data_IF_037684942026
#
_entry.id   IF_037684942026
#
_cell.length_a   1.000
_cell.length_b   1.000
_cell.length_c   1.000
_cell.angle_alpha   90.00
_cell.angle_beta   90.00
_cell.angle_gamma   90.00
#
_symmetry.space_group_name_H-M   'P 1'
#
loop_
_entity.id
_entity.type
_entity.pdbx_description
1 polymer ?
#
# COMPACT_ATOMS: atom_id res chain seq x y z
N UNK A 1 -9.70 18.97 -15.28
CA UNK A 1 -9.65 17.51 -15.47
C UNK A 1 -9.66 16.49 -14.48
N UNK A 2 -9.39 15.04 -14.27
CA UNK A 2 -9.46 14.38 -13.20
C UNK A 2 -8.50 13.31 -13.82
N UNK A 3 -7.67 12.96 -12.98
CA UNK A 3 -6.95 12.12 -12.95
C UNK A 3 -6.18 11.16 -11.38
N UNK A 4 -6.48 10.06 -11.35
CA UNK A 4 -6.23 8.99 -10.41
C UNK A 4 -4.78 8.30 -10.71
N UNK A 5 -4.04 8.04 -9.71
CA UNK A 5 -2.63 7.37 -9.67
C UNK A 5 -3.06 6.42 -9.01
N UNK A 6 -2.11 4.77 -8.78
CA UNK A 6 -2.31 4.25 -8.52
C UNK A 6 -0.94 3.43 -8.01
N UNK A 7 -0.91 3.93 -6.50
CA UNK A 7 0.56 3.17 -5.99
C UNK A 7 0.48 1.97 -5.77
N UNK A 8 1.51 1.12 -5.61
CA UNK A 8 1.82 -0.04 -5.10
C UNK A 8 2.93 -0.16 -4.55
N UNK A 9 4.03 1.02 -3.83
CA UNK A 9 4.99 0.81 -3.23
C UNK A 9 5.01 2.12 -2.52
N UNK A 10 5.98 2.86 -2.78
CA UNK A 10 6.16 4.46 -1.37
C UNK A 10 4.95 4.88 -1.09
N UNK A 11 4.75 5.15 -2.86
CA UNK A 11 2.92 6.26 -2.75
C UNK A 11 2.17 5.66 -1.33
N UNK A 12 2.17 4.31 -1.16
CA UNK A 12 0.95 4.33 -0.13
C UNK A 12 0.97 4.82 1.02
N UNK A 13 2.25 4.92 1.69
CA UNK A 13 2.53 5.83 2.96
C UNK A 13 2.90 6.58 2.97
N UNK A 14 3.26 7.36 1.85
CA UNK A 14 4.08 8.77 1.31
C UNK A 14 4.06 9.20 0.00
N UNK A 15 2.54 9.78 -0.43
CA UNK A 15 2.81 10.17 -1.72
C UNK A 15 3.64 11.03 -1.99
N UNK A 16 3.54 12.21 -1.42
CA UNK A 16 4.41 13.24 -1.49
C UNK A 16 3.48 14.32 -2.25
N UNK A 17 2.65 14.55 -2.85
CA UNK A 17 1.93 15.08 -3.72
C UNK A 17 0.18 15.49 -2.75
N UNK A 18 -0.59 16.70 -3.77
CA UNK A 18 -1.81 17.18 -3.21
C UNK A 18 -2.92 16.01 -3.59
N UNK A 19 -4.08 15.41 -2.87
CA UNK A 19 -4.47 14.45 -3.45
C UNK A 19 -5.70 15.08 -2.70
N UNK A 20 -7.05 14.61 -3.37
CA UNK A 20 -8.25 14.90 -2.75
C UNK A 20 -9.31 13.88 -2.24
N UNK A 21 -8.55 12.42 -2.86
CA UNK A 21 -9.30 11.31 -2.52
C UNK A 21 -8.52 10.12 -2.07
N UNK A 22 -8.61 9.47 -1.05
CA UNK A 22 -7.51 8.54 -1.29
C UNK A 22 -8.46 6.99 -0.75
N UNK A 23 -8.18 6.25 -1.97
CA UNK A 23 -8.78 4.52 -2.05
C UNK A 23 -8.02 3.87 -1.85
N UNK A 24 -8.68 2.55 -0.84
CA UNK A 24 -8.03 1.09 -1.28
C UNK A 24 -8.35 0.49 -1.60
N UNK A 25 -7.67 -0.66 -2.28
CA UNK A 25 -8.15 -1.74 -3.19
C UNK A 25 -7.01 -2.04 -4.33
N UNK A 26 -7.67 -2.96 -5.27
CA UNK A 26 -6.07 -3.35 -5.86
C UNK A 26 -6.44 -3.51 -7.52
N UNK A 27 -5.31 -3.73 -8.04
CA UNK A 27 -5.33 -3.68 -9.50
C UNK A 27 -5.17 -5.54 -10.07
N UNK A 28 -5.79 -5.84 -11.48
CA UNK A 28 -5.63 -7.47 -11.66
C UNK A 28 -4.96 -7.11 -12.63
N UNK A 29 -4.01 -8.13 -12.68
CA UNK A 29 -3.47 -8.94 -13.96
C UNK A 29 -2.52 -8.59 -13.76
N UNK A 30 -1.92 -7.98 -12.58
CA UNK A 30 -0.43 -7.82 -12.02
C UNK A 30 -0.20 -8.27 -10.76
N UNK A 31 1.68 -8.37 -10.68
CA UNK A 31 2.32 -9.02 -9.32
C UNK A 31 2.99 -8.10 -9.09
N UNK A 32 3.45 -8.09 -7.66
CA UNK A 32 4.60 -7.11 -7.13
C UNK A 32 5.68 -8.03 -7.04
N UNK A 33 6.91 -7.29 -7.76
CA UNK A 33 8.26 -7.57 -8.08
C UNK A 33 9.49 -6.90 -7.53
N UNK A 34 10.19 -7.36 -6.90
CA UNK A 34 11.84 -6.20 -6.55
C UNK A 34 12.67 -5.97 -7.10
N UNK A 35 12.22 -5.67 -9.01
CA UNK A 35 13.50 -6.30 -9.63
C UNK A 35 13.55 -4.74 -10.56
N UNK A 36 13.20 -4.26 -9.70
CA UNK A 36 13.88 -2.29 -10.18
C UNK A 36 15.11 -2.07 -9.23
N UNK A 37 16.14 -1.38 -9.61
CA UNK A 37 17.23 -1.25 -8.90
C UNK A 37 16.82 0.50 -8.57
N UNK A 38 16.97 1.15 -7.12
CA UNK A 38 17.31 2.48 -6.64
C UNK A 38 18.60 2.36 -6.26
N UNK A 39 19.03 3.70 -7.03
CA UNK A 39 20.20 4.19 -6.86
C UNK A 39 21.02 5.59 -6.08
N UNK A 40 19.81 5.92 -6.01
CA UNK A 40 20.08 7.60 -5.08
C UNK A 40 18.78 8.02 -4.76
N UNK A 41 18.27 6.92 -4.13
CA UNK A 41 17.49 6.76 -2.49
C UNK A 41 17.84 5.64 -1.39
N UNK A 42 17.70 4.89 -2.07
CA UNK A 42 18.38 3.12 -1.00
C UNK A 42 19.35 2.92 -0.83
N UNK A 43 20.19 2.97 -2.34
CA UNK A 43 21.19 2.37 -2.67
C UNK A 43 22.05 3.80 -3.54
N UNK A 44 23.28 3.44 -3.79
CA UNK A 44 24.16 3.60 -4.81
C UNK A 44 24.81 3.30 -6.32
N UNK A 45 24.86 4.32 -7.29
CA UNK A 45 25.36 3.23 -8.57
C UNK A 45 26.17 2.42 -8.35
N UNK A 46 27.10 2.17 -7.41
CA UNK A 46 28.23 0.80 -7.24
C UNK A 46 27.69 -0.09 -6.56
N UNK A 47 26.30 0.10 -5.66
CA UNK A 47 25.61 -0.70 -4.87
C UNK A 47 24.02 -0.28 -4.97
N UNK A 48 23.47 -0.96 -5.94
CA UNK A 48 21.90 -0.73 -5.85
C UNK A 48 20.82 -1.31 -4.91
N UNK A 49 20.16 -0.62 -4.25
CA UNK A 49 19.50 -1.19 -4.01
C UNK A 49 18.33 -2.15 -4.51
N UNK A 50 17.01 -2.27 -3.94
CA UNK A 50 16.24 -3.33 -5.09
C UNK A 50 14.67 -2.64 -4.21
N UNK A 51 14.02 -2.21 -5.24
CA UNK A 51 12.51 -1.47 -4.80
C UNK A 51 11.53 -1.97 -5.86
N UNK A 52 10.21 -2.15 -5.49
CA UNK A 52 9.94 -2.81 -6.12
C UNK A 52 8.82 -2.16 -7.29
N UNK A 53 8.48 -3.54 -8.32
CA UNK A 53 8.04 -2.34 -9.43
C UNK A 53 6.72 -3.79 -9.71
N UNK A 54 5.96 -3.56 -10.93
CA UNK A 54 5.05 -4.59 -10.92
C UNK A 54 5.48 -4.88 -12.14
N UNK A 55 4.89 -6.39 -12.46
CA UNK A 55 4.95 -7.12 -13.86
C UNK A 55 3.72 -7.97 -13.75
N UNK A 56 3.11 -7.80 -15.34
CA UNK A 56 2.30 -8.49 -15.38
C UNK A 56 1.96 -9.83 -15.50
N UNK A 57 1.01 -10.37 -14.86
CA UNK A 57 0.58 -11.86 -14.61
C UNK A 57 -0.69 -12.01 -14.47
N UNK A 58 -1.45 -13.01 -15.33
CA UNK A 58 -2.21 -13.32 -15.43
C UNK A 58 -2.96 -13.88 -13.98
N UNK A 59 -4.19 -13.34 -13.61
CA UNK A 59 -4.94 -13.88 -12.53
C UNK A 59 -4.62 -13.35 -11.48
N UNK A 60 -3.30 -12.66 -10.96
CA UNK A 60 -2.95 -12.25 -10.16
C UNK A 60 -3.52 -10.90 -9.62
N UNK A 61 -2.76 -10.13 -8.26
CA UNK A 61 -3.91 -9.46 -7.84
C UNK A 61 -2.39 -8.59 -7.38
N UNK A 62 -2.51 -7.05 -7.32
CA UNK A 62 -2.08 -6.33 -6.48
C UNK A 62 -2.35 -5.00 -5.88
N UNK A 63 -2.47 -5.22 -4.32
CA UNK A 63 -3.35 -4.50 -3.77
C UNK A 63 -2.47 -3.41 -3.41
N UNK A 64 -2.78 -2.28 -3.26
CA UNK A 64 -2.59 -0.56 -2.78
C UNK A 64 -3.49 0.17 -2.64
N UNK A 65 -3.11 1.75 -2.99
CA UNK A 65 -4.24 2.94 -2.84
C UNK A 65 -4.12 3.86 -4.17
N UNK A 66 -5.31 4.37 -4.65
CA UNK A 66 -5.79 5.42 -5.65
C UNK A 66 -5.62 6.51 -5.23
N UNK A 67 -5.13 7.79 -5.74
CA UNK A 67 -5.21 8.81 -4.97
C UNK A 67 -6.05 9.69 -6.27
N UNK A 68 -6.63 10.29 -6.01
CA UNK A 68 -7.28 11.21 -6.85
C UNK A 68 -6.96 12.87 -6.43
N UNK A 69 -6.76 13.30 -8.27
CA UNK A 69 -6.34 14.87 -8.09
C UNK A 69 -7.51 15.77 -8.86
N UNK A 70 -8.10 16.60 -8.38
CA UNK A 70 -8.86 16.91 -9.17
C UNK A 70 -8.18 18.61 -8.57
N UNK A 71 -8.94 19.84 -9.42
CA UNK A 71 -8.54 21.23 -8.99
C UNK A 71 -7.95 22.06 -10.10
N UNK A 72 -8.26 21.24 -11.68
CA UNK A 72 -7.55 22.03 -13.11
C UNK A 72 -6.54 21.83 -13.39
N UNK A 73 -5.74 22.39 -14.47
CA UNK A 73 -4.78 21.92 -15.08
C UNK A 73 -3.35 22.08 -14.23
N UNK A 74 -3.52 23.15 -13.59
CA UNK A 74 -2.02 23.59 -12.68
C UNK A 74 -1.96 22.44 -11.89
N UNK A 75 -3.11 22.04 -10.66
CA UNK A 75 -2.60 21.76 -9.54
C UNK A 75 -2.41 19.91 -10.12
N UNK A 76 -3.23 19.46 -11.67
CA UNK A 76 -2.92 18.46 -11.93
C UNK A 76 -1.43 18.07 -12.46
N UNK A 77 -0.89 19.01 -13.18
CA UNK A 77 0.41 19.27 -14.15
C UNK A 77 1.76 19.53 -12.74
N UNK A 78 1.03 20.40 -11.96
CA UNK A 78 2.49 19.93 -10.64
C UNK A 78 2.35 18.60 -9.80
N UNK A 79 1.21 18.07 -10.05
CA UNK A 79 0.96 16.48 -9.45
C UNK A 79 1.62 15.47 -9.92
N UNK A 80 1.64 15.61 -11.61
CA UNK A 80 2.59 14.85 -13.10
C UNK A 80 3.97 15.22 -12.73
N UNK A 81 4.21 16.34 -12.55
CA UNK A 81 5.74 16.77 -12.45
C UNK A 81 6.18 16.37 -11.13
N UNK A 82 5.36 16.28 -10.26
CA UNK A 82 6.17 15.99 -8.67
C UNK A 82 6.68 14.25 -9.15
N UNK A 83 5.07 13.62 -9.25
CA UNK A 83 5.57 11.99 -10.03
C UNK A 83 6.73 11.69 -11.04
N UNK A 84 6.71 12.48 -11.86
CA UNK A 84 7.74 11.88 -13.11
C UNK A 84 9.36 12.19 -12.37
N UNK A 85 9.27 13.18 -11.50
CA UNK A 85 10.48 13.45 -11.30
C UNK A 85 11.05 12.24 -9.67
N UNK A 86 9.84 11.77 -9.19
CA UNK A 86 10.09 10.89 -8.06
C UNK A 86 10.24 9.65 -8.44
N UNK A 87 9.86 9.08 -10.01
CA UNK A 87 9.51 7.78 -10.09
C UNK A 87 10.30 8.01 -11.26
N UNK A 88 11.54 8.48 -11.32
CA UNK A 88 12.45 8.67 -12.73
C UNK A 88 13.00 7.25 -12.98
N UNK A 89 13.11 6.32 -11.66
CA UNK A 89 13.43 4.88 -12.21
C UNK A 89 12.83 3.96 -13.39
N UNK A 90 11.26 4.28 -13.41
CA UNK A 90 10.30 3.93 -14.00
C UNK A 90 10.18 4.79 -15.58
N UNK A 91 10.00 4.00 -16.50
CA UNK A 91 10.25 4.19 -17.95
C UNK A 91 8.90 4.37 -18.64
N UNK A 92 8.03 3.54 -17.99
CA UNK A 92 6.54 3.42 -18.67
C UNK A 92 5.27 4.37 -17.68
N UNK A 93 4.43 4.41 -18.49
CA UNK A 93 2.98 4.98 -18.03
C UNK A 93 1.97 4.21 -18.43
N UNK A 94 1.08 3.58 -17.63
CA UNK A 94 -0.07 2.69 -18.04
C UNK A 94 -1.37 2.77 -17.83
N UNK A 95 -2.85 3.06 -18.12
CA UNK A 95 -3.83 2.84 -17.99
C UNK A 95 -4.36 1.64 -17.15
N UNK A 96 -4.85 1.74 -16.13
CA UNK A 96 -4.91 0.30 -15.85
C UNK A 96 -6.72 0.39 -14.90
N UNK A 97 -7.33 -0.12 -14.48
CA UNK A 97 -8.52 -0.28 -14.38
C UNK A 97 -8.27 -0.84 -12.28
N UNK A 98 -9.07 -0.07 -11.21
CA UNK A 98 -9.14 -0.41 -10.70
C UNK A 98 -9.95 -0.98 -9.70
N UNK A 99 -10.13 -1.70 -8.72
CA UNK A 99 -11.61 -2.08 -8.40
C UNK A 99 -11.22 -2.42 -6.55
N UNK A 100 -11.95 -2.53 -6.05
CA UNK A 100 -12.64 -2.27 -4.19
C UNK A 100 -12.89 -3.54 -3.64
N UNK A 101 -12.05 -3.43 -2.41
CA UNK A 101 -13.15 -4.97 -1.74
C UNK A 101 -14.47 -4.73 -1.30
N UNK A 102 -15.21 -5.51 -1.62
CA UNK A 102 -16.69 -5.39 -1.06
C UNK A 102 -17.74 -5.33 -1.93
N UNK A 103 -17.11 -4.89 -3.22
CA UNK A 103 -17.52 -4.19 -4.18
C UNK A 103 -18.33 -5.92 -5.05
N UNK A 104 -19.79 -5.98 -5.28
CA UNK A 104 -19.90 -7.16 -5.47
C UNK A 104 -20.23 -7.29 -7.16
N UNK A 105 -19.81 -6.03 -7.60
CA UNK A 105 -19.77 -5.71 -8.96
C UNK A 105 -18.82 -6.46 -9.66
N UNK A 106 -18.32 -7.17 -10.33
CA UNK A 106 -17.40 -7.41 -11.55
C UNK A 106 -16.38 -6.13 -11.45
N UNK A 107 -17.54 -4.93 -11.33
CA UNK A 107 -16.73 -3.68 -12.25
C UNK A 107 -16.09 -2.97 -11.48
N UNK A 108 -14.82 -2.22 -12.03
CA UNK A 108 -14.07 -1.06 -12.14
C UNK A 108 -14.78 0.01 -10.71
N UNK A 109 -14.18 -0.10 -10.05
CA UNK A 109 -14.60 1.43 -9.02
C UNK A 109 -14.22 2.88 -9.90
N UNK A 110 -12.82 2.92 -10.25
CA UNK A 110 -12.23 3.18 -11.49
C UNK A 110 -11.59 2.75 -12.37
N UNK A 111 -11.80 3.19 -14.15
CA UNK A 111 -10.99 3.25 -14.90
C UNK A 111 -9.77 4.28 -15.15
N UNK A 112 -8.82 3.68 -16.08
CA UNK A 112 -8.14 4.43 -16.81
C UNK A 112 -7.33 4.62 -15.42
N UNK A 113 -6.97 4.62 -14.30
CA UNK A 113 -5.79 4.70 -12.83
C UNK A 113 -4.11 4.46 -13.66
N UNK A 114 -3.38 5.57 -13.78
CA UNK A 114 -2.11 5.70 -14.04
C UNK A 114 -1.32 5.06 -12.94
N UNK A 115 -0.40 4.19 -13.64
CA UNK A 115 0.49 3.59 -12.78
C UNK A 115 2.02 3.52 -13.85
N UNK A 116 2.91 3.75 -12.66
CA UNK A 116 4.11 4.36 -12.85
C UNK A 116 4.73 2.41 -13.17
N UNK A 117 5.14 2.14 -14.02
CA UNK A 117 5.79 0.99 -14.29
C UNK A 117 7.11 1.01 -15.10
N UNK A 118 7.63 -0.63 -14.81
CA UNK A 118 9.05 -0.22 -15.56
C UNK A 118 9.12 -1.69 -16.66
N UNK A 119 10.01 -1.39 -17.88
CA UNK A 119 9.96 -2.06 -18.63
C UNK A 119 10.57 -3.33 -18.48
N UNK A 120 10.57 -4.50 -18.40
CA UNK A 120 11.38 -5.88 -18.15
C UNK A 120 12.56 -5.66 -19.10
N UNK A 121 13.21 -5.06 -19.41
CA UNK A 121 13.82 -5.24 -20.40
C UNK A 121 15.04 -4.51 -19.86
N UNK A 122 16.57 -5.10 -19.55
CA UNK A 122 17.78 -4.32 -19.63
C UNK A 122 18.45 -3.15 -20.52
N UNK A 123 18.38 -3.32 -21.71
CA UNK A 123 18.43 -2.77 -23.14
C UNK A 123 17.75 -1.56 -22.78
N UNK A 124 16.41 -0.90 -22.88
CA UNK A 124 15.99 -0.16 -22.53
C UNK A 124 15.78 0.83 -20.89
N UNK A 125 15.75 -0.58 -20.26
CA UNK A 125 15.82 0.34 -18.66
C UNK A 125 16.87 -0.40 -18.32
N UNK A 126 17.79 0.81 -18.09
CA UNK A 126 19.18 0.43 -17.72
C UNK A 126 18.96 0.36 -15.55
N UNK A 127 17.56 0.41 -15.05
CA UNK A 127 17.32 0.48 -13.81
C UNK A 127 16.31 -0.85 -13.72
N UNK A 128 16.13 -1.74 -14.71
CA UNK A 128 15.83 -3.11 -14.53
C UNK A 128 16.69 -4.30 -13.94
N UNK A 129 16.83 -4.84 -12.83
CA UNK A 129 17.57 -5.74 -12.45
C UNK A 129 17.34 -6.96 -12.89
N UNK A 130 15.70 -7.43 -12.72
CA UNK A 130 15.29 -8.82 -13.67
C UNK A 130 15.21 -9.25 -12.12
N UNK A 131 14.51 -10.54 -12.28
CA UNK A 131 14.23 -11.40 -11.41
C UNK A 131 15.90 -12.28 -10.82
N UNK A 132 15.85 -12.64 -9.97
CA UNK A 132 17.13 -12.94 -8.88
C UNK A 132 16.46 -14.14 -7.81
N UNK A 133 17.37 -15.01 -7.57
CA UNK A 133 17.18 -15.97 -6.18
C UNK A 133 16.44 -15.05 -5.31
N UNK A 134 15.64 -15.39 -4.53
CA UNK A 134 15.61 -15.15 -3.35
C UNK A 134 16.53 -14.33 -2.68
N UNK A 135 17.15 -15.40 -2.00
CA UNK A 135 18.62 -15.25 -1.30
C UNK A 135 19.52 -13.82 -1.64
N UNK A 136 19.67 -14.04 -2.79
CA UNK A 136 20.30 -12.75 -3.46
C UNK A 136 19.93 -11.71 -3.12
N UNK A 137 18.15 -11.39 -3.79
CA UNK A 137 17.67 -10.47 -3.19
C UNK A 137 17.70 -9.81 -2.06
N UNK A 138 17.19 -11.01 -0.81
CA UNK A 138 17.39 -10.55 0.36
C UNK A 138 18.65 -10.20 0.98
N UNK A 139 19.93 -10.65 0.70
CA UNK A 139 21.44 -10.31 0.94
C UNK A 139 21.45 -9.05 0.67
N UNK A 140 20.94 -8.37 -0.98
CA UNK A 140 20.83 -7.42 -1.33
C UNK A 140 20.25 -6.25 -0.65
N UNK A 141 19.07 -6.77 -0.46
CA UNK A 141 18.02 -5.69 0.32
C UNK A 141 18.73 -5.28 1.59
N UNK A 142 19.14 -6.61 2.26
CA UNK A 142 19.71 -6.23 3.71
C UNK A 142 21.10 -5.55 4.19
N UNK A 143 21.89 -5.19 3.12
CA UNK A 143 23.41 -4.77 3.08
C UNK A 143 22.71 -3.51 2.47
N UNK A 144 22.24 -3.17 1.26
CA UNK A 144 21.81 -2.06 0.44
C UNK A 144 21.55 -0.69 1.24
N UNK A 145 22.53 0.52 1.18
CA UNK A 145 22.50 1.58 1.90
C UNK A 145 22.28 3.06 0.55
N UNK A 146 21.59 3.98 1.28
CA UNK A 146 22.34 5.19 0.54
C UNK A 146 21.33 6.60 0.82
N UNK A 147 20.95 7.58 0.59
CA UNK A 147 21.13 8.97 0.67
C UNK A 147 19.73 8.98 1.58
N UNK A 148 18.98 8.47 1.61
CA UNK A 148 17.93 8.08 2.33
C UNK A 148 17.39 6.48 3.40
N UNK A 149 18.61 6.48 3.51
CA UNK A 149 18.76 5.10 4.74
C UNK A 149 19.07 3.44 4.08
N UNK A 150 18.46 2.65 4.98
CA UNK A 150 18.83 1.18 4.44
C UNK A 150 17.55 0.63 3.69
N UNK A 151 17.91 -0.14 2.70
CA UNK A 151 16.81 -0.72 1.29
C UNK A 151 15.93 -1.72 2.70
N UNK A 152 16.15 -2.52 4.01
CA UNK A 152 15.21 -2.91 3.98
C UNK A 152 14.37 -2.24 5.44
N UNK A 153 14.54 -1.06 5.40
CA UNK A 153 13.84 -0.32 5.49
C UNK A 153 12.61 -0.10 4.78
N UNK A 154 12.74 0.45 3.54
CA UNK A 154 11.62 -0.19 2.17
C UNK A 154 10.71 -0.80 2.82
N UNK A 155 11.16 -2.24 2.75
CA UNK A 155 10.58 -3.53 2.57
C UNK A 155 9.58 -3.76 3.83
N UNK A 156 10.51 -3.78 4.95
CA UNK A 156 9.59 -3.39 6.21
C UNK A 156 8.42 -2.98 6.60
N UNK A 157 8.64 -1.71 5.66
CA UNK A 157 7.55 -0.43 5.75
C UNK A 157 6.63 -0.51 4.62
N UNK A 158 6.74 -1.74 3.52
CA UNK A 158 6.01 -1.97 2.81
C UNK A 158 5.22 -3.25 3.32
N UNK A 159 5.90 -4.42 4.18
CA UNK A 159 5.14 -4.93 4.97
C UNK A 159 4.19 -4.76 6.10
N UNK A 160 4.78 -3.47 6.65
CA UNK A 160 3.89 -2.93 7.60
C UNK A 160 2.47 -2.35 6.83
N UNK A 161 3.10 -1.41 5.94
CA UNK A 161 1.72 -0.42 5.25
C UNK A 161 0.76 -1.52 4.29
N UNK A 162 0.86 -2.83 4.11
CA UNK A 162 -0.19 -3.88 3.40
C UNK A 162 -0.54 -4.56 4.64
N UNK A 163 -0.23 -4.82 5.94
CA UNK A 163 -1.23 -5.27 7.18
C UNK A 163 -1.78 -3.65 7.28
N UNK A 164 -1.05 -2.73 7.68
CA UNK A 164 -2.12 -1.94 7.60
C UNK A 164 -3.54 -1.02 7.14
N UNK A 165 -3.48 -1.85 5.84
CA UNK A 165 -4.48 -1.52 4.48
C UNK A 165 -5.13 -2.59 4.80
N UNK A 166 -5.07 -3.97 5.61
CA UNK A 166 -5.88 -5.34 5.90
C UNK A 166 -5.45 -6.11 4.79
N UNK A 167 -4.36 -5.80 4.24
CA UNK A 167 -4.06 -6.93 3.22
C UNK A 167 -2.46 -7.90 3.08
N UNK A 168 -2.38 -8.93 2.95
CA UNK A 168 -1.23 -9.75 3.24
C UNK A 168 -0.37 -9.81 1.51
N UNK A 169 0.93 -9.80 1.99
CA UNK A 169 1.38 -10.02 0.21
C UNK A 169 2.10 -10.73 0.41
N UNK A 170 2.27 -12.20 -0.01
CA UNK A 170 2.85 -13.79 0.32
C UNK A 170 4.55 -13.24 -0.12
N UNK A 171 4.96 -12.82 -1.12
CA UNK A 171 5.67 -12.50 -1.81
C UNK A 171 6.76 -11.67 -0.72
N UNK A 172 6.07 -10.23 -0.76
CA UNK A 172 6.42 -9.37 0.00
C UNK A 172 6.73 -9.63 1.92
N UNK A 173 6.27 -10.63 2.13
CA UNK A 173 6.08 -11.10 3.46
C UNK A 173 7.35 -12.06 2.97
N UNK A 174 7.42 -13.18 2.48
CA UNK A 174 8.42 -14.26 2.16
C UNK A 174 10.05 -13.25 2.26
N UNK A 175 10.07 -12.32 1.23
CA UNK A 175 11.46 -11.71 1.09
C UNK A 175 11.68 -10.93 2.58
N UNK A 176 10.48 -10.19 2.89
CA UNK A 176 11.28 -9.69 4.16
C UNK A 176 11.76 -10.68 5.19
N UNK A 177 10.85 -11.80 5.61
CA UNK A 177 11.64 -13.13 6.11
C UNK A 177 12.93 -13.41 5.90
N UNK A 178 13.23 -13.43 4.52
CA UNK A 178 14.34 -14.04 4.18
C UNK A 178 15.65 -12.71 4.54
N UNK A 179 15.44 -11.71 4.39
CA UNK A 179 15.73 -10.76 4.93
C UNK A 179 16.44 -10.23 6.17
N UNK A 180 15.33 -10.67 7.19
CA UNK A 180 15.35 -10.98 8.63
C UNK A 180 16.18 -12.04 8.96
N UNK A 181 16.26 -12.96 8.45
CA UNK A 181 17.74 -13.99 8.31
C UNK A 181 18.89 -13.60 8.13
N UNK A 182 18.96 -13.06 7.28
CA UNK A 182 20.49 -12.40 7.01
C UNK A 182 21.04 -11.66 7.73
N UNK A 183 19.57 -10.81 8.16
CA UNK A 183 20.35 -9.56 9.52
C UNK A 183 20.81 -10.17 10.83
N UNK A 184 20.74 -11.69 10.94
CA UNK A 184 20.12 -12.30 12.29
C UNK A 184 19.30 -11.87 13.67
N UNK A 185 18.32 -11.51 12.58
CA UNK A 185 16.96 -10.90 13.38
C UNK A 185 15.95 -11.85 13.65
N UNK A 186 15.37 -12.46 14.95
CA UNK A 186 14.29 -13.48 14.76
C UNK A 186 13.54 -13.26 14.23
N UNK A 187 12.71 -13.74 13.20
CA UNK A 187 11.59 -13.69 12.57
C UNK A 187 10.69 -13.45 13.56
N UNK A 188 10.23 -12.31 13.56
CA UNK A 188 8.75 -11.96 13.90
C UNK A 188 7.94 -11.51 12.44
N UNK A 189 8.03 -12.70 11.63
CA UNK A 189 6.55 -11.90 10.58
C UNK A 189 5.43 -11.20 11.67
N UNK A 190 4.60 -10.34 11.05
CA UNK A 190 3.50 -9.58 12.01
C UNK A 190 2.26 -10.79 12.01
N UNK A 191 2.52 -11.85 13.10
CA UNK A 191 1.55 -12.78 13.47
C UNK A 191 0.83 -12.14 14.75
N UNK A 192 0.42 -10.85 14.54
CA UNK A 192 -0.27 -10.33 15.41
C UNK A 192 -1.44 -11.77 16.04
N UNK A 193 -1.64 -12.18 16.99
CA UNK A 193 -2.57 -13.24 17.50
C UNK A 193 -4.00 -13.00 16.95
N UNK A 194 -4.73 -13.75 16.42
CA UNK A 194 -5.91 -13.63 16.70
C UNK A 194 -6.60 -13.14 17.68
N UNK A 195 -6.79 -12.40 17.93
CA UNK A 195 -8.07 -12.65 19.92
C UNK A 195 -9.16 -13.23 19.15
N UNK A 196 -8.99 -14.61 19.15
CA UNK A 196 -10.32 -15.08 19.18
C UNK A 196 -10.80 -15.41 20.57
N UNK A 197 -12.04 -14.51 20.68
CA UNK A 197 -12.70 -14.57 21.69
C UNK A 197 -13.33 -15.87 21.83
N UNK A 198 -12.55 -16.75 23.13
CA UNK A 198 -13.31 -17.85 23.69
C UNK A 198 -13.48 -16.96 24.71
N UNK A 199 -15.23 -17.47 25.23
CA UNK A 199 -15.63 -16.61 26.21
C UNK A 199 -15.12 -17.58 27.58
N UNK A 200 -14.70 -16.23 28.65
CA UNK A 200 -14.59 -16.60 29.90
C UNK A 200 -16.00 -16.95 30.73
N UNK A 201 -16.69 -18.00 31.34
CA UNK A 201 -17.56 -18.46 31.62
C UNK A 201 -18.22 -17.23 33.15
N UNK A 202 -19.45 -17.31 32.68
CA UNK A 202 -20.61 -16.46 33.88
C UNK A 202 -20.03 -16.61 35.11
N UNK A 203 -20.17 -16.09 36.22
CA UNK A 203 -20.56 -15.68 37.35
C UNK A 203 -20.78 -14.82 37.92
N UNK A 204 -22.33 -14.29 38.05
CA UNK A 204 -22.77 -13.40 38.37
C UNK A 204 -22.72 -12.64 40.12
N UNK A 205 -22.08 -10.91 39.43
CA UNK A 205 -22.39 -10.23 40.54
C UNK A 205 -23.97 -9.34 40.85
N UNK A 206 -24.55 -9.85 41.27
CA UNK A 206 -26.14 -8.68 41.71
C UNK A 206 -25.44 -7.30 42.57
N UNK A 207 -25.84 -5.94 42.10
CA UNK A 207 -26.03 -5.14 42.58
C UNK A 207 -27.16 -4.35 41.88
N UNK A 208 -28.17 -4.42 43.02
CA UNK A 208 -29.87 -3.58 43.06
C UNK A 208 -28.90 -2.62 42.78
N UNK A 209 -29.75 -1.67 42.00
CA UNK A 209 -30.47 0.02 41.90
C UNK A 209 -31.99 -0.29 41.66
N UNK A 210 -32.58 0.83 42.02
CA UNK A 210 -34.17 0.82 42.04
C UNK A 210 -34.68 1.46 40.52
N UNK A 211 -35.81 0.94 40.07
CA UNK A 211 -36.08 1.85 39.24
C UNK A 211 -36.87 2.96 39.35
N UNK A 212 -36.57 4.34 38.70
CA UNK A 212 -37.59 5.09 38.70
C UNK A 212 -38.18 5.33 37.43
N UNK A 213 -39.80 5.30 37.67
CA UNK A 213 -40.45 5.11 36.45
C UNK A 213 -40.98 7.11 36.35
N UNK A 214 -40.96 7.60 35.29
CA UNK A 214 -41.50 8.55 34.99
C UNK A 214 -42.56 7.75 33.87
N UNK A 215 -43.57 8.71 34.34
CA UNK A 215 -45.08 8.44 33.65
C UNK A 215 -45.12 9.79 32.31
N UNK A 216 -46.14 9.62 31.55
CA UNK A 216 -45.76 10.51 30.47
C UNK A 216 -47.17 11.32 30.70
N UNK A 217 -47.34 12.58 30.26
CA UNK A 217 -48.25 13.18 29.50
C UNK A 217 -48.11 14.93 29.49
N UNK A 218 -49.23 15.61 29.36
CA UNK A 218 -49.85 15.84 27.67
C UNK A 218 -49.30 17.07 26.86
N UNK A 219 -49.64 17.13 25.52
CA UNK A 219 -49.58 18.01 24.14
C UNK A 219 -50.18 19.52 24.80
N UNK A 220 -49.83 20.45 23.70
CA UNK A 220 -50.12 21.60 22.91
C UNK A 220 -50.45 22.74 24.13
N UNK A 221 -50.56 23.70 23.53
CA UNK A 221 -51.45 24.58 22.14
C UNK A 221 -50.29 25.97 22.37
N UNK A 222 -50.41 26.52 21.07
CA UNK A 222 -49.82 27.59 20.65
C UNK A 222 -50.44 29.02 21.71
N UNK A 223 -49.36 30.04 21.16
CA UNK A 223 -50.29 31.38 20.87
C UNK A 223 -49.16 32.73 20.74
N UNK A 224 -49.13 33.85 19.60
CA UNK A 224 -48.49 34.71 19.25
C UNK A 224 -48.21 36.02 20.04
N UNK A 225 -47.52 36.39 20.92
CA UNK A 225 -47.61 38.11 20.22
C UNK A 225 -46.15 38.43 20.08
#
# INVERSE_FOLDING_TARGET
MVFWIFGYGSLIWNPGFEYDEKMIGYIKDYRRVFDLACIDHQGTPEHPARTCTVEQKEGAVCWGAVFCVRGGPEKEKKAMEYLERRECEYDSKTLVDFYKEGDSSLQPAVTGVIIFTSTPDKVSNKYYLGPAPLEDMARQIATAFGPNGNNRDYLFRLEKTMFDIGHEDDYVIELANEVRKVLGIPGKGILMEKLVGVGAPHIPHEAHIPSLQLHPLPEAIAMDS
#
